data_IF_034026123663
#
_entry.id   IF_034026123663
#
_cell.length_a   1.000
_cell.length_b   1.000
_cell.length_c   1.000
_cell.angle_alpha   90.00
_cell.angle_beta   90.00
_cell.angle_gamma   90.00
#
_symmetry.space_group_name_H-M   'P 1'
#
loop_
_entity.id
_entity.type
_entity.pdbx_description
1 polymer ?
#
# COMPACT_ATOMS: atom_id res chain seq x y z
N UNK A 1 -1.54 4.34 -17.79
CA UNK A 1 -1.89 5.28 -16.52
C UNK A 1 -1.55 6.34 -16.47
N UNK A 2 -2.44 6.67 -16.12
CA UNK A 2 -2.91 8.22 -16.64
C UNK A 2 -1.96 9.14 -15.61
N UNK A 3 -1.05 9.68 -15.72
CA UNK A 3 -0.22 10.76 -15.53
C UNK A 3 -1.40 11.89 -14.70
N UNK A 4 -1.84 11.32 -13.56
CA UNK A 4 -2.54 12.43 -12.95
C UNK A 4 -2.17 13.54 -12.93
N UNK A 5 -2.91 14.79 -13.35
CA UNK A 5 -1.90 16.07 -13.21
C UNK A 5 -2.40 16.60 -11.85
N UNK A 6 -1.66 17.50 -11.59
CA UNK A 6 -1.46 18.13 -9.99
C UNK A 6 -2.83 18.27 -9.05
N UNK A 7 -3.67 18.72 -10.06
CA UNK A 7 -4.42 19.37 -9.36
C UNK A 7 -5.75 17.97 -9.48
N UNK A 8 -5.99 16.93 -9.79
CA UNK A 8 -6.32 15.45 -10.02
C UNK A 8 -5.74 14.71 -8.52
N UNK A 9 -4.55 14.76 -7.88
CA UNK A 9 -4.39 14.54 -7.23
C UNK A 9 -4.86 15.13 -5.95
N UNK A 10 -4.67 16.62 -5.66
CA UNK A 10 -5.40 17.55 -5.02
C UNK A 10 -6.47 17.26 -4.69
N UNK A 11 -7.73 17.22 -5.65
CA UNK A 11 -9.14 16.55 -5.81
C UNK A 11 -9.44 15.57 -5.17
N UNK A 12 -8.50 14.55 -5.29
CA UNK A 12 -8.81 13.22 -4.61
C UNK A 12 -8.43 13.40 -3.02
N UNK A 13 -7.08 13.65 -3.45
CA UNK A 13 -6.82 13.97 -1.35
C UNK A 13 -7.84 14.29 -0.95
N UNK A 14 -8.54 15.44 -1.08
CA UNK A 14 -9.68 16.50 -0.35
C UNK A 14 -10.53 15.39 -0.29
N UNK A 15 -11.33 14.88 -1.46
CA UNK A 15 -12.26 13.97 -1.42
C UNK A 15 -12.27 12.98 -0.46
N UNK A 16 -11.09 12.26 -0.29
CA UNK A 16 -11.08 11.69 0.70
C UNK A 16 -10.77 12.10 1.99
N UNK A 17 -10.32 13.05 2.08
CA UNK A 17 -10.14 13.79 3.42
C UNK A 17 -11.67 13.93 4.11
N UNK A 18 -12.78 14.30 3.17
CA UNK A 18 -13.93 14.42 3.58
C UNK A 18 -14.54 13.27 4.15
N UNK A 19 -14.47 12.39 3.56
CA UNK A 19 -14.59 10.77 3.51
C UNK A 19 -14.16 10.24 5.15
N UNK A 20 -13.14 10.30 5.35
CA UNK A 20 -12.27 10.01 6.77
C UNK A 20 -12.42 10.93 7.69
N UNK A 21 -12.53 12.09 7.90
CA UNK A 21 -13.68 12.79 8.69
C UNK A 21 -14.61 12.77 9.20
N UNK A 22 -15.40 11.99 8.40
CA UNK A 22 -16.65 11.72 8.71
C UNK A 22 -16.79 9.86 9.23
N UNK A 23 -15.19 9.35 10.08
CA UNK A 23 -15.02 8.29 10.76
C UNK A 23 -15.21 7.16 9.91
N UNK A 24 -15.34 7.41 8.21
CA UNK A 24 -14.75 5.88 6.96
C UNK A 24 -13.68 5.82 7.49
N UNK A 25 -13.13 4.45 7.19
CA UNK A 25 -11.74 3.86 7.23
C UNK A 25 -11.49 3.81 5.50
N UNK A 26 -10.46 4.24 4.52
CA UNK A 26 -10.03 3.94 3.70
C UNK A 26 -9.07 2.45 3.46
N UNK A 27 -9.34 1.51 2.22
CA UNK A 27 -8.22 0.85 1.83
C UNK A 27 -7.68 1.13 1.25
N UNK A 28 -6.61 1.20 0.73
CA UNK A 28 -5.53 1.52 -0.17
C UNK A 28 -4.66 0.62 -1.11
N UNK A 29 -4.18 0.20 -1.82
CA UNK A 29 -3.56 -0.69 -2.48
C UNK A 29 -2.38 -0.16 -2.77
N UNK A 30 -1.09 0.03 -1.94
CA UNK A 30 0.29 1.40 -2.47
C UNK A 30 0.72 0.84 -3.60
N UNK A 31 0.95 -0.37 -3.64
CA UNK A 31 1.57 -0.83 -4.95
C UNK A 31 1.38 -0.02 -6.38
N UNK A 32 -0.43 0.03 -6.08
CA UNK A 32 -1.03 0.74 -7.37
C UNK A 32 -1.25 -0.18 -8.31
N UNK A 33 -0.50 -1.34 -8.30
CA UNK A 33 -1.17 -2.60 -9.43
C UNK A 33 -0.43 -3.90 -8.84
N UNK A 34 -1.69 -4.93 -9.45
CA UNK A 34 -0.83 -6.06 -9.37
C UNK A 34 0.48 -6.45 -9.77
N UNK A 35 1.24 -7.31 -9.32
CA UNK A 35 2.56 -7.56 -9.88
C UNK A 35 2.61 -8.50 -10.79
N UNK A 36 3.78 -8.67 -11.57
CA UNK A 36 3.79 -10.01 -12.77
C UNK A 36 4.86 -10.65 -12.20
N UNK A 37 4.70 -10.83 -11.06
CA UNK A 37 6.00 -12.04 -10.97
C UNK A 37 5.25 -12.19 -9.34
N UNK A 38 4.65 -11.91 -8.53
CA UNK A 38 4.33 -12.36 -7.45
C UNK A 38 5.02 -11.38 -6.13
N UNK A 39 6.41 -10.80 -6.65
CA UNK A 39 7.48 -9.91 -5.90
C UNK A 39 6.40 -8.66 -5.31
N UNK A 40 6.25 -8.28 -4.01
CA UNK A 40 5.41 -7.31 -3.83
C UNK A 40 6.54 -5.85 -4.62
N UNK A 41 5.90 -4.99 -4.96
CA UNK A 41 6.90 -4.06 -5.26
C UNK A 41 6.81 -2.82 -4.29
N UNK A 42 7.78 -1.56 -4.90
CA UNK A 42 7.63 -0.13 -4.00
C UNK A 42 6.25 0.33 -4.22
N UNK A 43 6.45 0.46 -2.74
CA UNK A 43 5.19 1.44 -2.41
C UNK A 43 4.98 3.10 -3.18
N UNK A 44 4.05 3.64 -3.61
CA UNK A 44 3.74 4.85 -4.21
C UNK A 44 3.37 5.62 -2.68
N UNK A 45 3.70 6.89 -3.10
CA UNK A 45 3.90 7.58 -1.98
C UNK A 45 1.73 8.18 -1.59
N UNK A 46 1.07 7.98 -2.88
CA UNK A 46 0.10 9.05 -2.50
C UNK A 46 -0.76 8.28 -1.47
N UNK A 47 -1.07 7.17 -0.75
CA UNK A 47 -1.86 6.94 0.40
C UNK A 47 -1.23 7.63 1.72
N UNK A 48 -0.07 7.68 1.99
CA UNK A 48 1.25 7.54 3.06
C UNK A 48 0.92 8.98 3.25
N UNK A 49 1.19 9.95 1.65
CA UNK A 49 0.56 11.07 2.12
C UNK A 49 -0.53 12.42 2.69
N UNK A 50 -1.46 11.22 2.33
CA UNK A 50 -2.57 11.44 2.66
C UNK A 50 -2.60 11.03 4.67
N UNK A 51 -2.11 10.38 4.39
CA UNK A 51 -2.13 9.71 5.91
C UNK A 51 -1.01 10.58 7.29
N UNK A 52 -0.06 11.41 6.72
CA UNK A 52 1.14 12.11 7.09
C UNK A 52 0.17 13.57 6.71
N UNK A 53 -0.80 13.96 5.97
CA UNK A 53 -1.69 15.02 5.44
C UNK A 53 -2.66 15.01 6.94
N UNK A 54 -3.33 14.20 7.02
CA UNK A 54 -4.53 14.08 8.33
C UNK A 54 -4.23 13.54 9.24
N UNK A 55 -2.52 12.86 9.60
CA UNK A 55 -2.09 12.43 10.77
C UNK A 55 -3.13 10.94 11.07
N UNK A 56 -3.28 10.32 10.42
CA UNK A 56 -4.34 8.98 10.58
C UNK A 56 -3.04 8.22 10.99
N UNK A 57 -3.49 7.51 11.52
CA UNK A 57 -2.24 5.81 11.50
C UNK A 57 -2.92 5.06 10.00
N UNK A 58 -1.98 4.29 10.07
CA UNK A 58 -2.15 2.57 9.21
C UNK A 58 -2.01 1.64 9.81
N UNK A 59 -2.67 0.87 9.68
CA UNK A 59 -2.97 0.00 9.68
C UNK A 59 -2.64 -1.45 8.21
N UNK A 60 -1.46 -1.90 8.53
CA UNK A 60 -0.99 -2.19 7.18
C UNK A 60 -1.91 -4.02 7.18
N UNK A 61 -2.20 -4.12 6.17
CA UNK A 61 -2.44 -5.50 5.93
C UNK A 61 -1.77 -6.63 4.53
N UNK A 62 -1.02 -7.75 5.30
CA UNK A 62 -0.56 -8.42 4.09
C UNK A 62 -1.82 -9.61 3.73
N UNK A 63 -2.39 -10.28 2.46
CA UNK A 63 -2.82 -10.63 1.74
C UNK A 63 -1.59 -11.96 1.18
N UNK A 64 -1.42 -13.09 1.61
CA UNK A 64 -0.68 -14.14 1.07
C UNK A 64 -2.18 -15.09 0.25
N UNK A 65 -1.35 -15.36 -0.93
CA UNK A 65 -2.27 -16.49 -2.06
C UNK A 65 -2.73 -16.23 -3.04
N UNK A 66 -3.32 -14.70 -2.86
CA UNK A 66 -3.86 -13.83 -3.88
C UNK A 66 -2.97 -14.31 -5.77
N UNK A 67 -2.10 -13.89 -5.78
CA UNK A 67 -1.04 -14.57 -6.74
C UNK A 67 -1.31 -15.82 -7.44
N UNK A 68 -1.62 -16.70 -6.53
CA UNK A 68 -1.28 -17.92 -6.54
C UNK A 68 -2.84 -18.40 -6.94
N UNK A 69 -4.30 -17.31 -6.71
CA UNK A 69 -5.23 -17.83 -6.54
C UNK A 69 -5.54 -17.22 -8.50
N UNK A 70 -5.30 -16.20 -8.99
CA UNK A 70 -5.17 -15.33 -10.33
C UNK A 70 -3.67 -14.34 -10.71
N UNK A 71 -3.13 -15.22 -11.16
CA UNK A 71 -1.41 -14.76 -11.62
C UNK A 71 -2.11 -13.38 -12.54
N UNK A 72 -1.46 -12.41 -12.65
CA UNK A 72 -1.50 -10.97 -13.49
C UNK A 72 -1.49 -11.71 -15.05
N UNK A 73 -0.67 -12.96 -15.45
CA UNK A 73 -0.66 -13.02 -16.48
C UNK A 73 -1.77 -14.43 -17.04
N UNK A 74 -2.57 -14.95 -16.04
CA UNK A 74 -3.14 -16.17 -15.99
C UNK A 74 -4.28 -15.63 -16.11
N UNK A 75 -4.95 -16.50 -16.93
CA UNK A 75 -6.46 -16.95 -17.67
C UNK A 75 -7.56 -17.34 -16.74
N UNK A 76 -6.79 -18.31 -16.04
CA UNK A 76 -7.38 -19.38 -15.06
C UNK A 76 -7.41 -19.23 -13.98
N UNK A 77 -8.29 -19.04 -13.09
CA UNK A 77 -8.55 -19.43 -11.54
C UNK A 77 -8.21 -20.73 -10.87
N UNK A 78 -6.96 -20.63 -10.20
CA UNK A 78 -6.71 -21.97 -9.44
C UNK A 78 -6.50 -21.71 -7.86
N UNK A 79 -7.33 -22.88 -7.78
CA UNK A 79 -7.79 -23.09 -5.85
C UNK A 79 -6.40 -22.86 -5.22
N UNK A 80 -6.40 -22.41 -4.28
CA UNK A 80 -5.30 -21.40 -2.95
C UNK A 80 -5.96 -21.17 -2.22
N UNK A 81 -5.42 -21.74 -0.95
CA UNK A 81 -5.95 -20.91 0.62
C UNK A 81 -5.53 -19.87 0.44
N UNK A 82 -5.95 -18.48 0.89
CA UNK A 82 -5.91 -17.16 1.04
C UNK A 82 -5.63 -16.56 2.44
N UNK A 83 -4.42 -16.08 2.77
CA UNK A 83 -4.15 -15.45 4.31
C UNK A 83 -4.44 -14.40 4.23
N UNK A 84 -5.13 -13.57 5.23
CA UNK A 84 -4.97 -12.22 5.59
C UNK A 84 -4.57 -12.16 6.72
N UNK A 85 -3.64 -11.46 7.08
CA UNK A 85 -3.01 -10.52 7.99
C UNK A 85 -3.06 -9.30 8.86
N UNK A 86 -3.72 -9.30 9.47
CA UNK A 86 -3.53 -7.41 9.95
C UNK A 86 -2.80 -7.00 11.13
N UNK A 87 -2.07 -6.36 11.09
CA UNK A 87 -0.54 -6.00 11.72
C UNK A 87 -0.68 -4.25 12.60
N UNK A 88 -0.74 -4.42 13.31
CA UNK A 88 -0.27 -3.31 14.62
C UNK A 88 -0.37 -1.91 13.81
N UNK A 89 -1.13 -1.54 14.66
CA UNK A 89 -1.22 0.45 13.50
C UNK A 89 -0.43 0.70 13.96
N UNK A 90 0.51 1.99 12.71
CA UNK A 90 1.40 2.45 12.85
C UNK A 90 1.22 4.11 12.99
N UNK A 91 1.68 4.85 14.14
CA UNK A 91 0.82 5.96 14.28
C UNK A 91 1.58 7.04 13.06
N UNK A 92 1.37 8.32 13.16
CA UNK A 92 2.26 9.38 13.06
C UNK A 92 3.01 9.60 13.98
N UNK A 93 3.95 10.46 13.60
CA UNK A 93 5.34 11.18 14.40
C UNK A 93 4.49 12.57 15.05
N UNK A 94 3.40 12.57 15.04
CA UNK A 94 2.81 14.22 15.54
C UNK A 94 3.15 15.39 14.90
N UNK A 95 3.93 15.01 13.84
CA UNK A 95 4.16 16.11 12.62
C UNK A 95 4.04 15.86 11.16
N UNK A 96 3.49 16.41 10.99
CA UNK A 96 3.96 16.29 9.20
C UNK A 96 5.17 16.74 8.66
N UNK A 97 5.50 15.93 7.33
CA UNK A 97 6.25 15.82 6.40
C UNK A 97 7.18 15.20 5.80
N UNK A 98 8.24 14.90 5.36
CA UNK A 98 9.16 13.84 4.80
C UNK A 98 9.15 12.80 5.84
N UNK A 99 9.89 12.91 6.70
CA UNK A 99 10.40 12.30 8.01
C UNK A 99 9.19 11.39 8.24
N UNK A 100 7.89 11.59 8.50
CA UNK A 100 6.87 11.44 8.89
C UNK A 100 6.02 10.22 7.83
N UNK A 101 6.00 10.80 6.50
CA UNK A 101 5.63 10.05 5.00
C UNK A 101 6.81 8.87 5.03
N UNK A 102 8.16 9.06 5.24
CA UNK A 102 9.19 7.41 4.76
C UNK A 102 9.24 7.06 6.05
N UNK A 103 8.35 6.78 7.15
CA UNK A 103 8.26 6.63 8.14
C UNK A 103 7.21 5.47 8.25
N UNK A 104 6.28 5.71 7.86
CA UNK A 104 5.26 5.15 7.48
C UNK A 104 5.48 4.54 6.41
N UNK A 105 5.39 4.30 5.61
CA UNK A 105 5.61 3.92 4.23
C UNK A 105 6.67 2.91 4.31
N UNK A 106 7.86 3.25 5.25
CA UNK A 106 8.96 1.63 5.34
C UNK A 106 8.99 0.68 6.62
N UNK A 107 7.63 1.51 7.81
CA UNK A 107 7.22 0.33 8.78
C UNK A 107 5.79 -0.70 7.84
N UNK A 108 4.75 0.20 7.53
CA UNK A 108 3.91 -0.54 6.49
C UNK A 108 4.58 -1.21 5.75
N UNK A 109 5.58 -1.21 4.99
CA UNK A 109 6.73 -2.35 3.96
C UNK A 109 6.85 -3.43 4.64
N UNK A 110 8.10 -2.76 5.71
CA UNK A 110 8.26 -4.05 6.35
C UNK A 110 7.43 -5.09 7.28
N UNK A 111 6.27 -4.27 7.57
CA UNK A 111 4.85 -5.20 8.42
C UNK A 111 4.90 -6.22 7.07
N UNK A 112 4.20 -5.99 6.36
CA UNK A 112 3.30 -6.24 5.01
C UNK A 112 4.57 -7.49 4.65
N UNK A 113 5.52 -7.04 4.48
CA UNK A 113 6.54 -8.32 3.72
C UNK A 113 7.15 -9.57 4.62
N UNK A 114 7.06 -9.04 5.99
CA UNK A 114 7.08 -9.97 7.42
C UNK A 114 6.73 -11.13 6.81
N UNK A 115 5.75 -11.33 6.58
CA UNK A 115 4.48 -12.15 6.55
C UNK A 115 4.26 -12.51 4.80
N UNK A 116 4.47 -12.15 4.50
CA UNK A 116 4.90 -13.03 2.90
C UNK A 116 5.80 -14.46 2.63
N UNK A 117 5.29 -15.13 1.89
CA UNK A 117 6.37 -16.07 1.64
C UNK A 117 7.55 -15.62 0.95
N UNK A 118 8.51 -16.43 1.13
CA UNK A 118 9.80 -16.10 0.84
C UNK A 118 9.95 -15.71 -0.72
N UNK A 119 9.35 -16.25 -1.67
CA UNK A 119 9.02 -16.52 -2.97
C UNK A 119 8.76 -15.04 -3.70
N UNK A 120 7.77 -14.13 -2.38
CA UNK A 120 7.26 -13.21 -2.98
C UNK A 120 7.71 -12.04 -2.08
N UNK A 121 8.34 -11.75 -1.19
CA UNK A 121 9.27 -10.89 -0.95
C UNK A 121 9.81 -9.77 -1.87
N UNK A 122 9.34 -8.53 -1.64
CA UNK A 122 9.87 -7.63 -2.75
C UNK A 122 11.43 -7.66 -3.25
N UNK A 123 12.00 -7.99 -3.84
CA UNK A 123 13.67 -7.44 -4.35
C UNK A 123 13.89 -6.17 -4.28
N UNK A 124 14.04 -5.13 -3.52
CA UNK A 124 14.72 -3.86 -3.62
C UNK A 124 15.32 -3.97 -5.07
N UNK A 125 14.31 -3.22 -6.05
CA UNK A 125 14.59 -2.97 -7.11
C UNK A 125 14.94 -1.53 -6.94
N UNK A 126 16.97 -1.33 -7.71
CA UNK A 126 17.42 -0.34 -7.96
C UNK A 126 16.13 0.65 -8.40
N UNK A 127 16.32 2.19 -8.20
CA UNK A 127 15.08 2.98 -8.27
C UNK A 127 15.91 3.71 -9.59
N UNK A 128 16.67 2.95 -10.67
CA UNK A 128 17.31 3.55 -11.77
C UNK A 128 17.28 2.78 -12.87
N UNK A 129 16.16 1.46 -12.54
CA UNK A 129 16.06 0.58 -13.94
C UNK A 129 14.67 0.89 -14.55
#
# INVERSE_FOLDING_TARGET
VDKSSPRKVYETIKSAEKVLQGGTSLVVFPEGARTFTGHMANFKKGAFLLADQLQLPVVPLTIDGSFDILPRTGKLLHWHPMTLTIHEPIYPLGKKGEENLQMLMAESYKAIEKDLPQKYKGKMENPDQ
#
